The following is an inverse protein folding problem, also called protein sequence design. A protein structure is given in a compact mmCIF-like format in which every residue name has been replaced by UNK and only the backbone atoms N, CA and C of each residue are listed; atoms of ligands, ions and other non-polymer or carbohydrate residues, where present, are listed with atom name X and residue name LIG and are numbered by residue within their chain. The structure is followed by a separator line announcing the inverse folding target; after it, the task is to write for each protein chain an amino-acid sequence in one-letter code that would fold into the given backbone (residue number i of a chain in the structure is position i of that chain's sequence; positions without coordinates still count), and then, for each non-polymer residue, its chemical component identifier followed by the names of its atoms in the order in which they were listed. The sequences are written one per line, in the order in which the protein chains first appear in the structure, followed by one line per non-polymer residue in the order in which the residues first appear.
data_IF_707433714955
#
_entry.id   IF_707433714955
#
_cell.length_a   1.000
_cell.length_b   1.000
_cell.length_c   1.000
_cell.angle_alpha   90.00
_cell.angle_beta   90.00
_cell.angle_gamma   90.00
#
_symmetry.space_group_name_H-M   'P 1'
#
loop_
_entity.id
_entity.type
_entity.pdbx_description
1 polymer ?
#
# COMPACT_ATOMS: atom_id res chain seq x y z
N UNK A 1 23.29 3.56 -14.88
CA UNK A 1 23.57 3.41 -13.75
C UNK A 1 22.23 3.27 -12.60
N UNK A 2 22.09 2.04 -11.96
CA UNK A 2 20.37 1.83 -11.70
C UNK A 2 20.65 2.30 -10.50
N UNK A 3 19.97 3.72 -9.97
CA UNK A 3 19.50 3.71 -8.51
C UNK A 3 18.98 3.14 -7.56
N UNK A 4 19.54 2.96 -5.71
CA UNK A 4 18.98 1.78 -5.13
C UNK A 4 17.92 1.33 -5.45
N UNK A 5 16.88 2.91 -5.07
CA UNK A 5 15.65 2.82 -4.82
C UNK A 5 14.78 1.92 -6.36
N UNK A 6 15.49 2.18 -7.17
CA UNK A 6 15.06 1.47 -8.37
C UNK A 6 15.12 0.32 -8.20
N UNK A 7 16.19 -0.24 -8.04
CA UNK A 7 17.02 -1.62 -8.04
C UNK A 7 15.86 -2.17 -6.69
N UNK A 8 15.48 -1.35 -5.86
CA UNK A 8 14.70 -2.18 -4.83
C UNK A 8 13.42 -2.17 -5.36
N UNK A 9 12.78 -1.39 -5.87
CA UNK A 9 11.51 -0.90 -6.37
C UNK A 9 10.86 -2.77 -7.69
N UNK A 10 12.29 -2.28 -8.30
CA UNK A 10 12.10 -3.55 -9.33
C UNK A 10 12.41 -4.67 -8.98
N UNK A 11 13.05 -4.91 -8.02
CA UNK A 11 12.52 -6.59 -7.08
C UNK A 11 11.76 -6.74 -6.69
N UNK A 12 11.11 -5.39 -5.90
CA UNK A 12 9.92 -5.60 -5.47
C UNK A 12 8.29 -5.98 -6.45
N UNK A 13 8.40 -5.58 -7.28
CA UNK A 13 7.70 -5.52 -8.59
C UNK A 13 8.32 -7.14 -9.46
N UNK A 14 9.25 -7.66 -9.58
CA UNK A 14 9.48 -9.22 -9.72
C UNK A 14 9.18 -9.80 -8.38
N UNK A 15 8.84 -9.71 -7.70
CA UNK A 15 8.68 -10.81 -6.55
C UNK A 15 6.61 -10.89 -6.18
N UNK A 16 6.37 -9.46 -6.77
CA UNK A 16 5.00 -9.58 -7.17
C UNK A 16 4.05 -10.27 -8.39
N UNK A 17 5.07 -10.14 -9.64
CA UNK A 17 5.03 -11.46 -10.72
C UNK A 17 5.30 -12.93 -10.53
N UNK A 18 6.09 -13.27 -9.66
CA UNK A 18 6.36 -14.33 -8.89
C UNK A 18 5.21 -15.04 -8.26
N UNK A 19 4.43 -13.92 -7.24
CA UNK A 19 3.45 -13.74 -6.28
C UNK A 19 2.15 -14.63 -7.43
N UNK A 20 1.91 -13.63 -8.72
CA UNK A 20 0.95 -13.67 -9.46
C UNK A 20 1.39 -15.42 -10.41
N UNK A 21 2.45 -15.65 -10.44
CA UNK A 21 2.55 -16.90 -11.14
C UNK A 21 2.42 -18.46 -10.15
N UNK A 22 2.64 -18.01 -8.92
CA UNK A 22 2.36 -19.19 -7.95
C UNK A 22 0.97 -19.10 -7.98
N UNK A 23 0.24 -17.89 -7.64
CA UNK A 23 -1.44 -17.77 -7.70
C UNK A 23 -1.87 -18.41 -8.58
N UNK A 24 -1.57 -18.70 -10.21
CA UNK A 24 -1.73 -18.55 -10.96
C UNK A 24 -1.92 -20.45 -11.22
N UNK A 25 -0.62 -20.80 -11.00
CA UNK A 25 -0.33 -22.26 -10.67
C UNK A 25 -1.17 -23.36 -9.76
N UNK A 26 -1.99 -22.50 -9.06
CA UNK A 26 -3.27 -22.98 -7.90
C UNK A 26 -4.65 -22.71 -8.60
N UNK A 27 -4.45 -22.11 -9.51
CA UNK A 27 -6.01 -21.72 -10.01
C UNK A 27 -6.63 -20.65 -9.22
N UNK A 28 -5.92 -20.07 -8.89
CA UNK A 28 -6.28 -18.91 -7.84
C UNK A 28 -7.03 -17.62 -9.01
N UNK A 29 -8.23 -17.87 -9.01
CA UNK A 29 -9.04 -16.55 -10.09
C UNK A 29 -9.09 -15.24 -8.61
N UNK A 30 -10.06 -14.38 -9.98
CA UNK A 30 -10.07 -13.40 -9.73
C UNK A 30 -10.89 -12.62 -8.37
N UNK A 31 -11.46 -13.72 -7.96
CA UNK A 31 -12.67 -13.68 -6.89
C UNK A 31 -12.60 -12.82 -5.84
N UNK A 32 -13.38 -13.11 -4.42
CA UNK A 32 -13.62 -12.21 -3.39
C UNK A 32 -13.47 -13.27 -2.63
N UNK A 33 -12.78 -14.50 -2.81
CA UNK A 33 -12.30 -15.82 -1.85
C UNK A 33 -11.42 -15.13 -0.95
N UNK A 34 -10.97 -15.74 0.49
CA UNK A 34 -9.88 -15.23 0.83
C UNK A 34 -8.39 -15.43 0.49
N UNK A 35 -8.52 -16.36 -0.15
CA UNK A 35 -7.48 -16.73 -1.04
C UNK A 35 -6.61 -15.86 -1.76
N UNK A 36 -7.50 -15.38 -2.70
CA UNK A 36 -7.71 -14.23 -4.14
C UNK A 36 -7.62 -12.55 -3.73
N UNK A 37 -8.44 -12.47 -1.87
CA UNK A 37 -7.80 -11.47 -1.61
C UNK A 37 -6.32 -11.17 -1.05
N UNK A 38 -6.10 -12.19 -0.44
CA UNK A 38 -4.79 -12.19 0.27
C UNK A 38 -3.80 -12.31 -0.48
N UNK A 39 -3.72 -12.51 -1.79
CA UNK A 39 -2.93 -12.50 -3.44
C UNK A 39 -3.09 -10.90 -3.16
N UNK A 40 -4.44 -10.15 -3.72
CA UNK A 40 -4.81 -9.08 -4.44
C UNK A 40 -3.72 -8.28 -3.49
N UNK A 41 -3.78 -8.52 -1.84
CA UNK A 41 -2.97 -7.56 -0.94
C UNK A 41 -1.88 -7.72 -1.14
N UNK A 42 -1.30 -8.82 -1.34
CA UNK A 42 -0.22 -8.84 -1.55
C UNK A 42 0.96 -8.64 -2.55
N UNK A 43 -0.45 -8.25 -3.59
CA UNK A 43 0.71 -8.15 -4.90
C UNK A 43 0.63 -6.54 -4.73
N UNK A 44 -0.45 -6.15 -4.51
CA UNK A 44 -0.26 -4.64 -4.32
C UNK A 44 0.26 -4.14 -3.38
N UNK A 45 0.42 -4.14 -2.37
CA UNK A 45 1.67 -4.36 -1.28
C UNK A 45 3.21 -4.44 -2.10
N UNK A 46 3.23 -5.60 -2.52
CA UNK A 46 4.69 -5.21 -3.40
C UNK A 46 4.94 -4.31 -4.45
N UNK A 47 4.11 -4.38 -5.04
CA UNK A 47 3.88 -3.05 -6.31
C UNK A 47 3.77 -1.47 -5.42
N UNK A 48 3.24 -1.11 -4.58
CA UNK A 48 2.96 0.27 -4.32
C UNK A 48 4.10 0.39 -2.73
N UNK A 49 4.69 -0.64 -2.07
CA UNK A 49 5.04 -0.39 -0.70
C UNK A 49 6.45 -1.05 -0.61
N UNK A 50 6.71 -2.51 -1.53
CA UNK A 50 7.79 -3.46 -1.34
C UNK A 50 9.12 -2.63 -1.51
N UNK A 51 8.96 -1.90 -2.25
CA UNK A 51 10.73 -0.90 -2.37
C UNK A 51 10.74 -0.18 -1.00
N UNK A 52 9.49 0.69 -0.93
CA UNK A 52 9.34 1.48 0.39
C UNK A 52 10.04 0.82 1.61
N UNK A 53 9.12 -0.44 1.86
CA UNK A 53 9.02 -1.05 3.02
C UNK A 53 10.89 -1.69 3.18
N UNK A 54 11.17 -2.63 2.31
CA UNK A 54 12.63 -2.90 2.03
C UNK A 54 13.68 -1.57 2.57
N UNK A 55 13.56 -0.27 1.58
CA UNK A 55 14.59 0.84 2.03
C UNK A 55 14.34 1.02 3.05
N UNK A 56 13.22 1.11 3.94
CA UNK A 56 12.85 1.52 5.53
C UNK A 56 13.48 0.78 6.69
N UNK A 57 13.20 -0.68 6.41
CA UNK A 57 14.04 -2.07 7.28
C UNK A 57 15.60 -1.84 7.09
N UNK A 58 16.24 -1.42 5.85
CA UNK A 58 17.30 -1.48 6.14
C UNK A 58 17.81 0.15 6.51
N UNK A 59 17.08 0.74 6.86
CA UNK A 59 17.67 2.76 7.48
C UNK A 59 18.31 3.05 6.79
N UNK A 60 18.08 2.96 5.15
CA UNK A 60 18.60 3.27 3.59
C UNK A 60 18.32 4.80 3.69
N UNK A 61 19.33 5.54 3.95
CA UNK A 61 19.14 7.35 3.80
C UNK A 61 19.54 6.97 1.61
N UNK A 62 18.35 7.43 1.25
CA UNK A 62 18.39 7.61 -0.58
C UNK A 62 17.98 8.79 -0.59
N UNK A 63 16.95 8.97 -1.55
CA UNK A 63 16.29 9.97 -2.51
C UNK A 63 15.14 10.66 -1.14
N UNK A 64 14.60 9.67 -0.33
CA UNK A 64 13.36 9.77 0.67
C UNK A 64 14.22 8.98 1.94
N UNK A 65 14.05 10.00 3.31
CA UNK A 65 14.45 9.26 3.98
C UNK A 65 13.22 8.15 4.93
N UNK A 66 13.65 7.53 5.61
CA UNK A 66 13.66 6.07 6.28
C UNK A 66 12.34 6.53 7.13
N UNK A 67 11.84 7.34 7.55
CA UNK A 67 10.79 7.77 8.18
C UNK A 67 9.67 8.45 7.86
N UNK A 68 9.94 8.59 6.40
CA UNK A 68 8.96 8.87 5.69
C UNK A 68 8.99 7.33 4.90
N UNK A 69 9.06 6.78 4.55
CA UNK A 69 9.08 5.47 4.08
C UNK A 69 8.13 4.92 4.92
N UNK A 70 8.61 4.78 6.30
CA UNK A 70 7.38 4.15 7.41
C UNK A 70 6.30 4.56 7.50
N UNK A 71 6.26 5.68 7.23
CA UNK A 71 4.64 7.18 7.03
C UNK A 71 3.77 6.23 6.00
N UNK A 72 4.49 6.33 4.64
CA UNK A 72 4.24 6.28 3.57
C UNK A 72 3.61 4.39 3.78
N UNK A 73 4.23 3.20 4.41
CA UNK A 73 3.89 2.21 4.51
C UNK A 73 2.79 1.75 5.01
N UNK A 74 2.88 2.33 6.24
CA UNK A 74 1.65 2.62 7.32
C UNK A 74 0.15 2.93 6.50
N UNK A 75 0.17 4.06 5.97
CA UNK A 75 -0.57 4.89 5.21
C UNK A 75 -1.53 3.56 4.18
N UNK A 76 -0.16 3.36 3.33
CA UNK A 76 -0.70 1.80 2.76
C UNK A 76 -1.31 0.65 3.37
N UNK A 77 -0.45 0.35 4.59
CA UNK A 77 -1.56 -1.00 5.36
C UNK A 77 -2.70 -0.60 5.79
N UNK A 78 -3.00 0.66 5.89
CA UNK A 78 -4.03 1.16 6.15
C UNK A 78 -5.05 0.90 4.97
N UNK A 79 -5.01 1.49 3.43
CA UNK A 79 -5.86 1.41 2.77
C UNK A 79 -5.66 -0.16 1.88
N UNK A 80 -4.88 -0.85 2.15
CA UNK A 80 -4.61 -2.58 1.85
C UNK A 80 -5.90 -3.08 2.77
N UNK A 81 -5.46 -2.49 3.99
CA UNK A 81 -6.63 -3.49 5.38
C UNK A 81 -7.71 -3.25 4.73
N UNK A 82 -8.12 -1.83 4.84
CA UNK A 82 -9.52 -1.35 4.92
C UNK A 82 -10.28 -2.07 2.87
N UNK A 83 -9.19 -2.03 2.17
CA UNK A 83 -9.82 -2.56 1.07
C UNK A 83 -10.05 -3.91 1.34
N UNK A 84 -8.82 -5.00 2.03
CA UNK A 84 -9.54 -6.28 2.13
C UNK A 84 -10.99 -6.65 2.57
N UNK A 85 -10.98 -5.73 3.84
CA UNK A 85 -12.77 -5.45 5.16
C UNK A 85 -13.98 -5.25 4.02
N UNK A 86 -13.15 -4.14 2.70
CA UNK A 86 -14.34 -4.07 2.08
C UNK A 86 -14.76 -4.93 0.86
N UNK A 87 -13.46 -5.92 0.56
CA UNK A 87 -13.53 -6.73 -0.69
C UNK A 87 -14.51 -8.44 0.05
N UNK A 88 -13.85 -8.46 1.43
CA UNK A 88 -14.79 -9.42 1.66
C UNK A 88 -16.29 -9.51 2.79
N UNK A 89 -16.50 -8.18 2.80
CA UNK A 89 -17.71 -7.81 3.71
C UNK A 89 -18.69 -6.00 3.09
N UNK A 90 -17.51 -5.82 2.34
CA UNK A 90 -18.36 -4.70 1.82
C UNK A 90 -19.69 -4.76 1.43
N UNK A 91 -20.85 -5.60 1.02
CA UNK A 91 -22.01 -6.05 0.84
C UNK A 91 -22.69 -5.92 2.00
N UNK A 92 -21.84 -5.78 3.35
CA UNK A 92 -22.71 -6.24 4.73
C UNK A 92 -23.24 -4.70 4.95
N UNK A 93 -24.21 -4.65 5.75
CA UNK A 93 -24.90 -3.06 6.40
C UNK A 93 -24.87 -3.23 7.61
N UNK A 94 -24.33 -1.70 8.22
CA UNK A 94 -24.67 -1.12 9.33
C UNK A 94 -25.29 0.11 9.05
N UNK A 95 -27.06 -0.33 10.03
CA UNK A 95 -27.84 0.49 9.88
C UNK A 95 -28.51 0.53 8.41
N UNK A 96 -28.80 1.67 7.62
CA UNK A 96 -29.10 1.69 6.06
C UNK A 96 -27.97 1.75 5.22
N UNK A 97 -26.61 2.04 5.64
CA UNK A 97 -25.73 2.12 4.88
C UNK A 97 -24.93 0.62 4.68
N UNK A 98 -24.05 0.75 3.65
CA UNK A 98 -23.26 -0.43 3.13
C UNK A 98 -21.84 -0.22 3.47
N UNK A 99 -21.13 -1.14 3.84
CA UNK A 99 -19.76 -0.81 4.56
C UNK A 99 -18.81 -0.17 3.24
N UNK A 100 -18.91 -0.25 2.31
CA UNK A 100 -18.80 0.02 0.81
C UNK A 100 -18.70 1.35 0.68
N UNK A 101 -20.09 1.72 0.96
CA UNK A 101 -20.22 3.81 1.13
C UNK A 101 -19.49 4.22 1.83
N UNK A 102 -19.18 3.67 3.29
CA UNK A 102 -18.21 4.10 4.36
C UNK A 102 -16.43 4.13 3.86
N UNK A 103 -16.33 3.45 2.82
CA UNK A 103 -15.05 3.17 2.90
C UNK A 103 -14.50 3.54 2.18
N UNK A 104 -15.36 4.21 1.39
CA UNK A 104 -14.80 4.79 -0.01
C UNK A 104 -14.80 6.48 0.40
N UNK A 105 -15.07 7.08 0.91
CA UNK A 105 -15.02 8.60 1.50
C UNK A 105 -13.83 8.26 2.54
N UNK A 106 -13.87 7.53 3.28
CA UNK A 106 -13.04 7.45 4.65
C UNK A 106 -11.44 6.92 3.99
N UNK A 107 -11.51 6.62 2.57
CA UNK A 107 -10.05 6.44 1.71
C UNK A 107 -9.65 7.39 1.42
N UNK A 108 -10.59 8.60 0.94
CA UNK A 108 -10.41 10.13 0.12
C UNK A 108 -9.45 10.38 1.31
N UNK A 109 -10.12 10.36 2.45
CA UNK A 109 -10.07 11.37 3.22
C UNK A 109 -8.57 10.35 4.27
N UNK A 110 -8.01 9.69 3.82
CA UNK A 110 -7.08 9.09 4.54
C UNK A 110 -5.88 9.58 3.61
N UNK A 111 -6.36 9.24 2.43
CA UNK A 111 -5.41 9.88 1.26
C UNK A 111 -4.97 11.43 1.23
N UNK A 112 -5.76 12.16 1.19
CA UNK A 112 -5.60 13.25 1.44
C UNK A 112 -5.30 13.87 2.80
N UNK A 113 -5.58 13.19 4.12
CA UNK A 113 -4.56 13.69 5.32
C UNK A 113 -3.19 12.99 5.56
N UNK A 114 -3.27 11.99 4.81
CA UNK A 114 -1.52 11.72 4.53
C UNK A 114 -0.63 12.98 3.66
N UNK A 115 -1.47 12.66 2.99
CA UNK A 115 -0.79 13.83 1.29
C UNK A 115 -0.46 15.30 1.89
N UNK A 116 -1.63 15.90 2.62
CA UNK A 116 -1.28 17.02 3.25
C UNK A 116 -0.32 17.04 4.53
N UNK A 117 -0.49 16.09 5.67
CA UNK A 117 0.73 16.06 6.63
C UNK A 117 1.96 15.94 5.85
N UNK A 118 2.29 14.88 5.01
CA UNK A 118 3.77 15.54 4.18
C UNK A 118 3.81 16.10 3.59
N UNK A 119 3.12 17.34 2.98
CA UNK A 119 3.18 18.33 2.35
C UNK A 119 3.65 19.63 3.37
N UNK A 120 2.91 19.46 4.62
CA UNK A 120 3.56 20.41 5.36
C UNK A 120 4.74 20.32 6.06
N UNK A 121 5.21 18.71 6.49
CA UNK A 121 6.39 18.47 6.69
C UNK A 121 7.62 18.64 5.86
N UNK A 122 6.90 18.75 4.68
CA UNK A 122 7.90 19.01 3.32
C UNK A 122 8.30 20.52 3.44
N UNK A 123 6.92 21.47 3.50
CA UNK A 123 7.55 22.81 3.60
C UNK A 123 8.30 23.32 4.81
N UNK A 124 7.88 22.69 6.20
CA UNK A 124 8.52 23.09 7.07
C UNK A 124 9.74 22.60 7.06
N UNK A 125 10.25 22.01 6.94
CA UNK A 125 11.81 21.48 6.11
C UNK A 125 12.34 22.59 5.71
N UNK A 126 11.84 22.68 4.80
CA UNK A 126 12.25 23.83 3.57
C UNK A 126 12.53 25.49 3.99
N UNK A 127 11.93 25.22 5.27
CA UNK A 127 12.05 26.75 5.67
C UNK A 127 12.86 26.98 7.12
N UNK A 128 13.25 25.82 7.58
CA UNK A 128 14.23 25.23 8.60
C UNK A 128 15.83 25.59 8.33
N UNK A 129 16.12 25.34 6.73
CA UNK A 129 17.16 25.52 6.41
C UNK A 129 18.05 26.63 5.77
#
# INVERSE_FOLDING_TARGET
MVSRDTAAHIGACCLAVLVLLVAASFDVGTGTGPVAIAVALLVNGLLFGGGHLYLAIRRADGTVPPDTRWRYVAMLGVLLGGGAIVLYAGDRTIGPVTLETVWLPLFVLIVCSYVLSEAIAGYRASRSE
#
